data_IF_838518188654
#
_entry.id   IF_838518188654
#
_cell.length_a   1.000
_cell.length_b   1.000
_cell.length_c   1.000
_cell.angle_alpha   90.00
_cell.angle_beta   90.00
_cell.angle_gamma   90.00
#
_symmetry.space_group_name_H-M   'P 1'
#
loop_
_entity.id
_entity.type
_entity.pdbx_description
1 polymer ?
#
# COMPACT_ATOMS: atom_id res chain seq x y z
N UNK A 1 5.78 -10.08 -13.78
CA UNK A 1 4.93 -9.55 -13.05
C UNK A 1 5.14 -8.11 -12.37
N UNK A 2 5.39 -6.96 -12.97
CA UNK A 2 5.29 -5.88 -12.49
C UNK A 2 4.36 -5.21 -11.73
N UNK A 3 4.66 -4.40 -10.20
CA UNK A 3 3.99 -3.78 -9.54
C UNK A 3 4.34 -2.58 -9.16
N UNK A 4 3.83 -1.25 -9.14
CA UNK A 4 3.92 -0.37 -8.75
C UNK A 4 3.68 -0.08 -7.15
N UNK A 5 3.39 0.30 -5.83
CA UNK A 5 3.24 0.82 -5.09
C UNK A 5 3.51 2.28 -5.49
N UNK A 6 2.68 3.32 -4.96
CA UNK A 6 3.32 4.75 -4.88
C UNK A 6 1.86 5.84 -4.35
N UNK A 7 1.84 6.51 -3.11
CA UNK A 7 1.34 7.74 -2.63
C UNK A 7 1.33 8.27 -3.45
N UNK A 8 0.83 9.42 -3.91
CA UNK A 8 0.55 9.74 -5.16
C UNK A 8 0.19 11.43 -4.81
N UNK A 9 -0.32 11.90 -3.54
CA UNK A 9 -0.38 12.65 -3.11
C UNK A 9 -1.17 13.67 -3.71
N UNK A 10 -2.47 14.19 -3.36
CA UNK A 10 -3.24 15.26 -4.35
C UNK A 10 -3.15 14.68 -5.90
N UNK A 11 -4.16 13.32 -5.68
CA UNK A 11 -3.81 12.97 -7.32
C UNK A 11 -4.88 13.64 -8.43
N UNK A 12 -3.83 14.07 -9.81
CA UNK A 12 -4.99 14.43 -10.48
C UNK A 12 -4.51 14.43 -11.99
N UNK A 13 -5.17 14.22 -12.57
CA UNK A 13 -5.29 13.77 -14.43
C UNK A 13 -3.65 13.00 -15.36
N UNK A 14 -2.75 14.55 -14.69
CA UNK A 14 -0.97 14.58 -14.93
C UNK A 14 -0.47 13.51 -14.15
N UNK A 15 -0.80 13.31 -13.14
CA UNK A 15 -0.10 12.19 -12.41
C UNK A 15 -0.57 10.67 -12.70
N UNK A 16 -1.97 10.59 -13.12
CA UNK A 16 -2.14 9.36 -13.51
C UNK A 16 -1.52 8.81 -14.88
N UNK A 17 -1.59 10.36 -15.79
CA UNK A 17 -0.90 9.80 -16.88
C UNK A 17 0.48 9.28 -16.81
N UNK A 18 1.06 10.29 -16.09
CA UNK A 18 2.72 10.00 -15.54
C UNK A 18 2.70 8.50 -14.77
N UNK A 19 2.01 7.87 -14.17
CA UNK A 19 1.94 6.61 -13.38
C UNK A 19 1.86 5.44 -14.23
N UNK A 20 0.85 5.38 -15.78
CA UNK A 20 0.68 4.50 -16.45
C UNK A 20 1.80 4.37 -17.56
N UNK A 21 2.80 5.63 -17.91
CA UNK A 21 3.55 5.37 -18.65
C UNK A 21 4.99 4.72 -18.09
N UNK A 22 4.86 4.46 -16.57
CA UNK A 22 5.51 3.81 -16.12
C UNK A 22 5.63 1.94 -16.09
N UNK A 23 4.53 1.91 -17.12
CA UNK A 23 4.36 0.45 -17.61
C UNK A 23 4.06 -0.76 -16.77
N UNK A 24 4.19 -0.43 -15.54
CA UNK A 24 3.21 -1.38 -14.25
C UNK A 24 2.27 -2.16 -14.56
N UNK A 25 2.26 -3.39 -14.26
CA UNK A 25 0.99 -4.33 -14.62
C UNK A 25 0.12 -3.96 -13.64
N UNK A 26 -0.16 -3.79 -12.34
CA UNK A 26 -1.15 -3.55 -11.36
C UNK A 26 0.03 -2.21 -10.73
N UNK A 27 -0.61 -1.16 -10.58
CA UNK A 27 -0.80 -0.02 -9.81
C UNK A 27 -0.85 0.20 -8.06
N UNK A 28 -0.56 0.09 -7.18
CA UNK A 28 -1.36 0.55 -5.77
C UNK A 28 -1.19 2.22 -5.39
N UNK A 29 -2.60 2.62 -5.77
CA UNK A 29 -2.30 4.14 -5.40
C UNK A 29 -2.73 5.02 -4.12
N UNK A 30 -2.25 4.84 -3.20
CA UNK A 30 -2.67 5.80 -2.29
C UNK A 30 -2.80 7.27 -2.12
N UNK A 31 -3.96 7.82 -1.72
CA UNK A 31 -4.53 9.15 -1.74
C UNK A 31 -4.36 9.52 -3.28
N UNK A 32 -5.50 8.46 -3.55
CA UNK A 32 -5.95 8.13 -5.06
C UNK A 32 -7.20 9.07 -5.66
N UNK A 33 -7.50 9.87 -6.48
CA UNK A 33 -9.08 10.69 -6.90
C UNK A 33 -10.12 9.16 -7.43
N UNK A 34 -11.29 9.21 -7.24
CA UNK A 34 -12.16 8.26 -7.51
C UNK A 34 -12.09 7.74 -8.85
N UNK A 35 -12.90 6.98 -9.60
CA UNK A 35 -12.69 6.65 -11.12
C UNK A 35 -13.47 7.87 -11.92
N UNK A 36 -14.33 8.62 -11.55
CA UNK A 36 -15.01 9.48 -12.13
C UNK A 36 -13.83 11.19 -12.07
N UNK A 37 -13.43 11.00 -11.45
CA UNK A 37 -12.46 12.29 -11.43
C UNK A 37 -11.10 12.02 -12.54
N UNK A 38 -11.15 10.62 -12.86
CA UNK A 38 -9.81 10.57 -13.70
C UNK A 38 -10.18 9.55 -14.86
N UNK A 39 -9.32 10.04 -16.11
CA UNK A 39 -9.96 8.94 -16.90
C UNK A 39 -8.92 8.21 -17.51
N UNK A 40 -9.40 6.95 -17.54
CA UNK A 40 -8.33 5.52 -18.36
C UNK A 40 -8.15 5.19 -19.35
N UNK A 41 -7.24 5.21 -20.00
CA UNK A 41 -7.80 4.12 -21.33
C UNK A 41 -8.18 3.09 -20.58
N UNK A 42 -9.17 2.38 -22.21
CA UNK A 42 -9.36 1.09 -22.13
C UNK A 42 -8.68 -0.04 -21.82
N UNK A 43 -7.66 0.04 -21.85
CA UNK A 43 -6.43 -1.02 -21.34
C UNK A 43 -6.60 -1.04 -20.08
N UNK A 44 -7.11 -0.46 -19.23
CA UNK A 44 -6.89 -0.43 -17.42
C UNK A 44 -8.04 -0.58 -17.64
N UNK A 45 -8.08 -1.53 -15.85
CA UNK A 45 -9.55 -0.99 -15.09
C UNK A 45 -8.79 -0.50 -13.70
N UNK A 46 -9.65 -0.22 -12.81
CA UNK A 46 -9.40 0.39 -11.72
C UNK A 46 -10.78 0.20 -10.67
N UNK A 47 -10.04 0.21 -9.05
CA UNK A 47 -11.37 -0.30 -8.12
C UNK A 47 -10.33 0.54 -7.33
N UNK A 48 -11.41 1.10 -6.51
CA UNK A 48 -11.37 2.50 -5.63
C UNK A 48 -12.12 2.38 -4.48
N UNK A 49 -11.78 2.81 -3.06
CA UNK A 49 -12.53 3.25 -1.93
C UNK A 49 -11.71 4.59 -1.17
N UNK A 50 -12.79 5.63 -0.83
CA UNK A 50 -12.44 6.65 -0.13
C UNK A 50 -13.51 7.09 0.13
N UNK A 51 -13.59 8.37 1.21
CA UNK A 51 -14.26 8.73 1.97
C UNK A 51 -14.89 10.35 0.96
N UNK A 52 -13.95 10.56 0.29
CA UNK A 52 -14.14 12.04 -0.52
C UNK A 52 -13.38 11.68 -2.05
N UNK A 53 -14.53 12.12 -2.87
CA UNK A 53 -13.41 12.02 -4.38
C UNK A 53 -12.55 12.12 -5.20
N UNK A 54 -11.56 13.01 -4.40
CA UNK A 54 -9.94 13.72 -4.51
C UNK A 54 -9.64 12.79 -3.49
N UNK A 55 -9.62 11.50 -2.39
CA UNK A 55 -8.58 11.41 -1.76
C UNK A 55 -9.33 10.14 -1.41
N UNK A 56 -8.61 8.88 -1.75
CA UNK A 56 -8.92 7.36 -1.46
C UNK A 56 -7.76 6.60 -2.07
N UNK A 57 -8.05 5.26 -1.56
CA UNK A 57 -6.85 3.77 -2.47
C UNK A 57 -7.61 3.55 -3.64
N UNK A 58 -6.69 3.83 -4.54
CA UNK A 58 -7.18 3.24 -5.81
C UNK A 58 -6.01 1.82 -6.00
N UNK A 59 -6.73 1.38 -7.04
CA UNK A 59 -5.84 0.11 -7.48
C UNK A 59 -5.81 0.06 -9.11
N UNK A 60 -5.09 0.59 -10.30
CA UNK A 60 -5.34 0.36 -11.56
C UNK A 60 -4.24 -0.65 -12.10
N UNK A 61 -5.28 -1.63 -12.85
CA UNK A 61 -4.19 -2.49 -13.38
C UNK A 61 -4.84 -2.94 -15.31
N UNK A 62 -3.44 -3.28 -15.86
CA UNK A 62 -3.71 -3.81 -17.28
C UNK A 62 -5.10 -4.71 -17.31
N UNK A 63 -5.98 -4.28 -18.86
CA UNK A 63 -6.84 -5.35 -18.67
C UNK A 63 -6.48 -6.94 -18.86
N UNK A 64 -5.10 -6.97 -19.44
CA UNK A 64 -4.92 -8.41 -20.08
C UNK A 64 -4.03 -8.80 -18.05
N UNK A 65 -4.13 -8.70 -17.08
CA UNK A 65 -4.49 -9.13 -15.65
C UNK A 65 -5.27 -9.75 -15.11
N UNK A 66 -5.69 -10.52 -15.02
CA UNK A 66 -6.78 -11.11 -14.47
C UNK A 66 -6.76 -10.85 -13.07
N UNK A 67 -7.52 -9.88 -12.48
CA UNK A 67 -7.64 -9.34 -11.37
C UNK A 67 -8.59 -8.70 -10.62
N UNK A 68 -9.23 -9.35 -9.67
CA UNK A 68 -10.46 -8.73 -9.42
C UNK A 68 -10.64 -8.51 -7.83
N UNK A 69 -11.38 -7.46 -7.07
CA UNK A 69 -11.63 -7.50 -6.07
C UNK A 69 -12.25 -8.47 -5.44
N UNK A 70 -11.62 -8.97 -3.97
CA UNK A 70 -12.02 -10.45 -3.33
C UNK A 70 -13.91 -10.36 -3.47
N UNK A 71 -14.78 -11.40 -3.56
CA UNK A 71 -16.01 -11.46 -3.20
C UNK A 71 -16.21 -11.10 -1.33
N UNK A 72 -15.08 -11.52 -0.26
CA UNK A 72 -15.45 -11.22 0.99
C UNK A 72 -14.93 -9.55 0.95
N UNK A 73 -14.40 -8.64 0.32
CA UNK A 73 -14.18 -7.32 0.67
C UNK A 73 -15.12 -6.55 1.57
N UNK A 74 -15.25 -5.95 2.12
CA UNK A 74 -15.86 -4.99 2.94
C UNK A 74 -15.91 -3.96 3.15
N UNK A 75 -16.60 -2.91 3.51
CA UNK A 75 -16.78 -1.76 3.45
C UNK A 75 -16.12 -1.07 5.03
N UNK A 76 -16.18 -2.22 5.85
CA UNK A 76 -15.84 -1.58 7.19
C UNK A 76 -14.16 -1.92 7.12
N UNK A 77 -13.57 -2.14 6.49
CA UNK A 77 -11.98 -2.22 6.11
C UNK A 77 -11.46 -1.78 4.60
N UNK A 78 -12.32 -1.11 4.07
CA UNK A 78 -12.05 -0.73 3.02
C UNK A 78 -11.14 0.23 2.49
N UNK A 79 -9.81 0.46 3.35
CA UNK A 79 -8.72 1.26 3.20
C UNK A 79 -7.48 0.21 3.41
N UNK A 80 -7.78 -1.42 3.26
CA UNK A 80 -7.41 -2.35 2.74
C UNK A 80 -7.82 -3.52 1.40
N UNK A 81 -7.90 -2.89 0.23
CA UNK A 81 -8.49 -3.53 -0.63
C UNK A 81 -7.93 -5.06 -0.79
N UNK A 82 -8.74 -6.08 -0.56
CA UNK A 82 -8.30 -7.11 -0.86
C UNK A 82 -8.61 -7.30 -2.90
N UNK A 83 -7.56 -8.62 -3.65
CA UNK A 83 -7.54 -8.53 -5.16
C UNK A 83 -6.76 -9.81 -5.31
N UNK A 84 -7.65 -10.65 -5.93
CA UNK A 84 -7.28 -11.69 -6.29
C UNK A 84 -6.57 -11.65 -7.75
N UNK A 85 -5.66 -12.04 -7.56
CA UNK A 85 -4.43 -11.78 -8.93
C UNK A 85 -4.33 -13.52 -9.81
N UNK A 86 -4.94 -13.36 -10.66
CA UNK A 86 -4.57 -14.62 -11.60
C UNK A 86 -5.36 -15.81 -10.70
N UNK A 87 -6.35 -15.58 -10.06
CA UNK A 87 -6.97 -16.73 -9.21
C UNK A 87 -5.63 -17.51 -8.50
N UNK A 88 -4.34 -16.67 -7.95
CA UNK A 88 -2.84 -17.69 -7.49
C UNK A 88 -2.75 -17.26 -5.99
N UNK A 89 -3.15 -15.67 -6.10
CA UNK A 89 -2.54 -15.12 -5.35
C UNK A 89 -3.25 -13.86 -4.50
N UNK A 90 -3.37 -13.11 -3.62
CA UNK A 90 -3.63 -11.93 -3.22
C UNK A 90 -2.88 -10.96 -2.87
N UNK A 91 -3.58 -9.74 -3.20
CA UNK A 91 -2.31 -8.63 -3.19
C UNK A 91 -3.94 -8.04 -1.99
N UNK A 92 -3.18 -7.47 -1.18
CA UNK A 92 -3.79 -6.23 -0.03
C UNK A 92 -3.22 -5.05 -0.63
N UNK A 93 -4.15 -4.36 -0.90
CA UNK A 93 -3.55 -2.70 -1.57
C UNK A 93 -3.92 -2.45 -0.47
N UNK A 94 -2.88 -1.43 0.90
CA UNK A 94 -3.11 -1.12 1.74
C UNK A 94 -2.76 0.48 1.89
N UNK A 95 -3.75 1.21 2.87
CA UNK A 95 -3.46 2.54 2.92
C UNK A 95 -4.44 2.75 4.36
N UNK A 96 -4.25 2.62 5.88
CA UNK A 96 -4.68 3.02 6.91
C UNK A 96 -4.96 4.44 7.09
N UNK A 97 -5.94 4.75 6.89
CA UNK A 97 -6.49 6.02 7.07
C UNK A 97 -6.72 6.70 8.13
N UNK A 98 -6.81 7.63 8.76
CA UNK A 98 -7.94 8.17 10.00
C UNK A 98 -9.21 8.53 9.53
N UNK A 99 -10.39 8.27 9.66
CA UNK A 99 -11.13 8.97 9.04
C UNK A 99 -11.88 9.41 10.24
N UNK A 100 -12.05 10.93 10.02
CA UNK A 100 -12.91 11.93 10.94
C UNK A 100 -14.07 11.64 11.62
N UNK A 101 -14.22 11.91 12.30
CA UNK A 101 -14.86 10.94 13.92
C UNK A 101 -14.85 9.53 14.08
N UNK A 102 -13.71 8.70 13.84
CA UNK A 102 -13.23 7.65 14.37
C UNK A 102 -11.79 7.52 15.07
N UNK A 103 -12.33 7.11 16.77
CA UNK A 103 -10.69 7.70 17.58
C UNK A 103 -10.25 6.13 17.30
N UNK A 104 -9.10 6.21 16.24
CA UNK A 104 -8.71 4.75 15.75
C UNK A 104 -7.26 5.31 15.16
N UNK A 105 -6.04 4.72 15.64
CA UNK A 105 -4.48 5.29 15.14
C UNK A 105 -4.33 4.15 13.50
N UNK A 106 -3.46 4.62 13.00
CA UNK A 106 -3.09 4.20 11.81
C UNK A 106 -2.82 2.80 12.39
N UNK A 107 -1.78 2.49 12.98
CA UNK A 107 -1.26 0.82 13.28
C UNK A 107 -2.89 -0.12 13.59
N UNK A 108 -3.66 0.74 14.60
CA UNK A 108 -4.83 -0.04 14.94
C UNK A 108 -5.74 -0.26 13.99
N UNK A 109 -6.33 0.52 12.47
CA UNK A 109 -6.80 0.21 11.52
C UNK A 109 -6.22 -0.74 10.73
N UNK A 110 -4.71 -0.59 10.42
CA UNK A 110 -3.86 -1.72 10.11
C UNK A 110 -3.52 -3.05 10.53
N UNK A 111 -3.88 -3.20 11.84
CA UNK A 111 -4.05 -4.40 12.50
C UNK A 111 -5.24 -5.00 12.68
N UNK A 112 -6.89 -4.19 12.24
CA UNK A 112 -8.12 -5.02 12.42
C UNK A 112 -8.13 -5.40 11.02
N UNK A 113 -7.54 -4.67 9.92
CA UNK A 113 -7.44 -5.21 8.50
C UNK A 113 -6.80 -6.21 8.31
N UNK A 114 -5.86 -6.77 8.71
CA UNK A 114 -4.93 -7.89 8.98
C UNK A 114 -5.91 -8.95 9.69
N UNK A 115 -6.26 -8.72 10.77
CA UNK A 115 -7.09 -9.61 11.25
C UNK A 115 -8.62 -10.03 10.49
N UNK A 116 -9.28 -9.38 10.15
CA UNK A 116 -10.20 -9.53 9.15
C UNK A 116 -10.21 -10.34 8.44
N UNK A 117 -9.14 -10.33 7.76
CA UNK A 117 -8.33 -11.06 6.46
C UNK A 117 -7.42 -11.99 6.46
N UNK A 118 -6.75 -12.40 7.70
CA UNK A 118 -6.04 -13.45 8.27
C UNK A 118 -6.14 -14.68 7.61
N UNK A 119 -7.71 -15.47 8.04
CA UNK A 119 -7.98 -16.81 6.91
C UNK A 119 -7.37 -16.69 5.59
N UNK A 120 -7.74 -15.48 4.74
CA UNK A 120 -8.06 -15.61 3.09
C UNK A 120 -6.06 -15.34 3.08
N UNK A 121 -5.20 -15.03 4.07
CA UNK A 121 -3.79 -14.58 3.78
C UNK A 121 -3.08 -16.30 4.02
N UNK A 122 -3.63 -17.03 4.71
CA UNK A 122 -3.18 -18.03 5.27
C UNK A 122 -3.21 -19.35 3.93
N UNK A 123 -4.41 -18.91 3.25
CA UNK A 123 -4.98 -20.05 2.22
C UNK A 123 -4.40 -19.37 0.71
N UNK A 124 -3.51 -18.61 0.63
CA UNK A 124 -2.34 -18.26 -0.58
C UNK A 124 -1.55 -17.27 -0.47
N UNK A 125 -0.41 -17.49 -1.41
CA UNK A 125 0.37 -16.45 -1.58
C UNK A 125 -0.45 -15.52 -1.51
N UNK A 126 0.24 -14.45 -0.61
CA UNK A 126 -0.28 -12.86 -0.47
C UNK A 126 0.74 -12.05 -0.57
N UNK A 127 0.44 -10.88 -1.06
CA UNK A 127 1.32 -9.52 -0.96
C UNK A 127 1.09 -8.41 0.03
N UNK A 128 1.08 -7.73 0.57
CA UNK A 128 0.44 -6.70 1.60
C UNK A 128 1.44 -5.32 0.77
N UNK A 129 0.69 -3.99 0.25
CA UNK A 129 2.04 -3.17 0.14
C UNK A 129 0.68 -2.02 -0.04
N UNK A 130 1.39 -0.77 0.07
CA UNK A 130 0.99 0.20 -0.15
C UNK A 130 1.68 1.39 1.11
N UNK A 131 1.22 2.39 1.58
CA UNK A 131 1.77 3.74 2.45
C UNK A 131 0.84 2.85 4.20
N UNK A 132 1.08 2.51 4.55
CA UNK A 132 0.65 2.22 6.32
C UNK A 132 0.51 3.40 7.01
N UNK A 133 0.75 4.38 6.64
CA UNK A 133 1.19 5.50 7.69
C UNK A 133 1.63 5.36 9.01
N UNK A 134 2.49 4.69 9.40
CA UNK A 134 2.88 4.05 10.64
C UNK A 134 4.63 4.04 10.30
N UNK A 135 5.33 4.05 11.31
CA UNK A 135 6.75 3.84 11.37
C UNK A 135 7.11 3.40 13.29
N UNK A 136 8.23 2.97 13.55
CA UNK A 136 8.71 2.57 14.64
C UNK A 136 8.80 3.66 15.45
N UNK A 137 8.14 3.80 17.02
CA UNK A 137 8.23 4.49 17.82
C UNK A 137 7.24 5.98 17.41
N UNK A 138 6.18 5.49 17.09
CA UNK A 138 5.37 6.98 16.31
C UNK A 138 4.86 7.26 17.45
N UNK A 139 4.79 8.55 17.70
CA UNK A 139 4.02 9.00 19.53
C UNK A 139 2.29 8.82 18.98
N UNK A 140 2.06 8.56 19.97
CA UNK A 140 0.17 9.00 20.41
C UNK A 140 -0.57 7.65 20.35
N UNK A 141 1.07 6.32 19.94
CA UNK A 141 0.30 5.61 19.81
C UNK A 141 0.78 4.07 20.95
N UNK A 142 0.22 3.02 21.38
CA UNK A 142 0.37 2.59 22.46
C UNK A 142 0.27 0.68 22.44
N UNK A 143 0.63 0.46 23.13
CA UNK A 143 0.35 -1.64 22.86
C UNK A 143 -1.31 -1.62 23.09
N UNK A 144 -2.18 -1.14 23.61
CA UNK A 144 -3.54 -1.10 23.65
C UNK A 144 -4.45 -0.41 22.42
N UNK A 145 -3.73 0.50 21.25
CA UNK A 145 -4.60 1.15 20.58
C UNK A 145 -3.62 0.94 19.55
N UNK A 146 -3.06 -0.18 19.44
CA UNK A 146 -2.26 -0.94 18.23
C UNK A 146 -0.53 0.12 18.49
N UNK A 147 0.89 -0.71 17.64
CA UNK A 147 1.68 -0.34 17.33
C UNK A 147 2.23 -0.95 15.66
N UNK A 148 3.17 -0.26 15.29
CA UNK A 148 3.27 -1.38 14.13
C UNK A 148 4.58 -2.37 14.22
N UNK A 149 5.05 -2.09 15.44
CA UNK A 149 4.97 -3.90 16.18
C UNK A 149 4.67 -4.75 16.02
N UNK A 150 3.42 -4.28 16.83
CA UNK A 150 2.16 -5.41 16.70
C UNK A 150 2.09 -6.34 15.54
N UNK A 151 2.16 -4.73 14.07
CA UNK A 151 1.25 -5.35 13.07
C UNK A 151 2.52 -6.12 12.19
N UNK A 152 3.62 -5.68 12.13
CA UNK A 152 4.92 -6.70 11.99
C UNK A 152 5.12 -8.08 12.71
N UNK A 153 4.90 -8.32 14.09
CA UNK A 153 4.32 -9.53 14.88
C UNK A 153 3.81 -10.20 13.73
N UNK A 154 2.25 -9.63 13.74
CA UNK A 154 1.03 -10.36 13.67
C UNK A 154 1.40 -10.80 11.61
N UNK A 155 2.12 -10.29 11.19
CA UNK A 155 2.50 -10.47 9.84
C UNK A 155 3.61 -11.53 9.44
N UNK A 156 4.44 -11.26 10.35
CA UNK A 156 5.43 -12.43 10.72
C UNK A 156 4.64 -13.50 11.12
N UNK A 157 3.45 -13.92 11.49
CA UNK A 157 2.86 -15.25 12.58
C UNK A 157 2.04 -15.61 11.28
N UNK A 158 1.96 -14.70 10.28
CA UNK A 158 1.17 -15.34 8.84
C UNK A 158 1.97 -15.39 7.92
N UNK A 159 3.16 -15.45 8.13
CA UNK A 159 4.26 -15.95 7.08
C UNK A 159 4.63 -14.76 6.21
N UNK A 160 4.65 -13.54 6.35
CA UNK A 160 5.04 -12.87 5.67
C UNK A 160 6.13 -12.22 5.94
N UNK A 161 7.07 -11.12 5.18
CA UNK A 161 8.06 -11.05 5.56
C UNK A 161 8.02 -9.75 4.36
N UNK A 162 8.58 -8.07 5.70
CA UNK A 162 9.06 -7.35 4.87
C UNK A 162 10.51 -7.50 3.30
N UNK A 163 10.07 -7.17 2.29
CA UNK A 163 11.08 -7.32 1.62
C UNK A 163 11.78 -6.54 1.84
N UNK A 164 12.08 -5.39 1.94
CA UNK A 164 12.90 -4.03 2.03
C UNK A 164 13.93 -5.02 3.25
N UNK A 165 13.45 -5.37 4.38
CA UNK A 165 14.45 -5.55 5.56
C UNK A 165 14.51 -7.34 5.19
N UNK A 166 14.31 -8.09 4.32
CA UNK A 166 14.67 -9.14 3.78
C UNK A 166 16.09 -9.06 2.73
N UNK A 167 15.67 -7.89 2.00
CA UNK A 167 17.52 -7.53 1.18
C UNK A 167 18.32 -6.72 1.92
N UNK A 168 17.81 -5.46 2.91
CA UNK A 168 18.89 -5.16 3.50
C UNK A 168 19.64 -5.61 4.52
N UNK A 169 18.66 -6.73 5.40
CA UNK A 169 18.74 -7.01 6.73
C UNK A 169 19.15 -5.70 7.80
N UNK A 170 18.45 -4.89 7.69
CA UNK A 170 18.30 -3.31 8.51
C UNK A 170 17.49 -3.85 9.37
N UNK A 171 16.93 -3.33 10.61
CA UNK A 171 16.20 -2.86 11.11
C UNK A 171 15.57 -1.89 11.25
N UNK A 172 13.90 -2.70 11.80
CA UNK A 172 12.97 -1.69 11.73
C UNK A 172 13.34 -0.65 12.49
N UNK A 173 12.86 0.51 12.06
CA UNK A 173 12.85 2.11 12.65
C UNK A 173 14.62 2.24 12.89
N UNK A 174 15.63 1.77 11.81
CA UNK A 174 16.90 2.25 11.38
C UNK A 174 17.05 1.98 9.99
N UNK A 175 16.18 1.91 9.05
CA UNK A 175 16.46 2.04 7.43
C UNK A 175 17.12 3.21 7.42
N UNK A 176 18.05 2.98 6.27
CA UNK A 176 19.12 3.73 5.96
C UNK A 176 18.26 4.90 4.72
N UNK A 177 17.01 4.24 3.90
CA UNK A 177 16.30 4.46 3.25
C UNK A 177 15.61 5.05 3.90
N UNK A 178 14.62 6.39 3.28
CA UNK A 178 13.55 6.55 3.57
C UNK A 178 12.10 6.13 1.96
N UNK A 179 11.06 6.51 2.85
CA UNK A 179 9.74 6.24 1.60
C UNK A 179 9.17 7.71 1.45
N UNK A 180 9.25 8.32 2.96
CA UNK A 180 8.33 9.76 2.76
C UNK A 180 9.21 10.66 3.29
N UNK A 181 8.97 12.28 2.74
CA UNK A 181 9.48 13.37 2.71
C UNK A 181 8.48 14.47 3.71
N UNK A 182 8.26 14.03 4.77
CA UNK A 182 7.20 15.08 5.96
C UNK A 182 6.87 16.35 5.08
N UNK A 183 6.28 16.81 4.79
CA UNK A 183 6.08 18.12 4.23
C UNK A 183 6.52 18.92 2.99
N UNK A 184 7.70 17.79 2.37
CA UNK A 184 8.41 18.22 0.76
C UNK A 184 9.73 18.69 1.88
N UNK A 185 10.16 17.87 2.69
CA UNK A 185 11.21 18.54 3.57
C UNK A 185 12.33 17.38 2.98
N UNK A 186 13.89 18.04 2.97
CA UNK A 186 14.85 16.65 3.05
C UNK A 186 14.95 15.96 4.29
N UNK A 187 14.92 17.19 5.42
CA UNK A 187 15.51 17.00 6.58
C UNK A 187 14.40 16.07 7.87
N UNK A 188 13.45 15.73 7.22
CA UNK A 188 11.99 14.83 7.75
C UNK A 188 11.77 13.43 6.94
N UNK A 189 12.52 12.59 7.02
CA UNK A 189 12.42 11.11 6.43
C UNK A 189 11.96 10.72 7.01
N UNK A 190 10.68 9.54 6.29
CA UNK A 190 10.29 8.15 7.65
C UNK A 190 10.40 7.16 6.74
N UNK A 191 10.29 6.05 6.90
CA UNK A 191 9.42 4.64 6.47
C UNK A 191 8.22 4.35 6.87
N UNK A 192 7.55 4.64 6.02
CA UNK A 192 6.17 4.54 6.35
C UNK A 192 5.44 3.76 5.11
N UNK A 193 5.96 3.39 4.18
CA UNK A 193 5.03 2.68 2.77
C UNK A 193 6.08 1.51 3.01
N UNK A 194 5.28 -0.18 2.76
CA UNK A 194 5.87 -0.90 2.95
C UNK A 194 5.41 -1.99 1.99
N UNK A 195 6.22 -3.22 2.12
CA UNK A 195 5.90 -4.23 1.05
C UNK A 195 6.31 -5.35 1.82
N UNK A 196 4.92 -6.41 2.76
CA UNK A 196 5.26 -7.56 3.18
C UNK A 196 4.79 -8.71 2.33
N UNK A 197 5.34 -9.81 1.96
CA UNK A 197 4.86 -11.02 1.36
C UNK A 197 5.23 -12.56 1.40
N UNK A 198 5.00 -12.70 1.29
CA UNK A 198 5.30 -14.85 1.22
C UNK A 198 5.47 -14.90 -0.31
N UNK A 199 5.38 -14.05 -1.24
CA UNK A 199 5.54 -14.21 -2.52
C UNK A 199 6.97 -14.17 -2.98
N UNK A 200 7.69 -15.13 -3.90
CA UNK A 200 8.97 -15.14 -4.29
C UNK A 200 9.40 -14.03 -5.14
N UNK A 201 10.17 -12.43 -4.65
CA UNK A 201 10.18 -11.45 -5.75
C UNK A 201 11.14 -11.56 -6.48
N UNK A 202 11.28 -11.49 -8.02
CA UNK A 202 12.13 -11.29 -8.64
C UNK A 202 13.41 -10.00 -8.43
N UNK A 203 12.48 -8.84 -8.35
CA UNK A 203 13.19 -7.42 -7.74
C UNK A 203 12.29 -6.99 -7.23
N UNK A 204 12.74 -5.88 -6.02
CA UNK A 204 12.35 -4.34 -5.47
C UNK A 204 13.20 -3.65 -5.67
N UNK A 205 12.62 -2.07 -5.21
CA UNK A 205 13.69 -1.44 -5.69
C UNK A 205 12.44 0.41 -5.15
N UNK A 206 13.02 0.79 -4.42
CA UNK A 206 12.23 2.42 -4.12
C UNK A 206 13.03 2.94 -4.92
N UNK A 207 12.67 3.89 -5.68
CA UNK A 207 12.42 4.27 -6.26
C UNK A 207 13.01 6.27 -6.07
N UNK A 208 14.05 6.95 -6.85
CA UNK A 208 13.88 8.19 -6.55
C UNK A 208 12.57 8.95 -5.77
N UNK A 209 13.13 10.17 -5.06
CA UNK A 209 12.39 11.45 -4.62
C UNK A 209 11.56 12.08 -6.56
N UNK A 210 10.64 11.84 -6.60
CA UNK A 210 10.32 12.98 -7.62
C UNK A 210 9.03 14.00 -6.78
N UNK A 211 9.99 15.61 -6.40
CA UNK A 211 9.25 16.16 -5.42
C UNK A 211 7.82 16.28 -6.12
N UNK A 212 7.79 16.44 -7.29
CA UNK A 212 7.05 17.42 -8.08
C UNK A 212 6.02 16.49 -8.45
N UNK A 213 5.82 14.78 -7.92
CA UNK A 213 4.55 13.87 -7.96
C UNK A 213 4.40 13.64 -6.77
N UNK A 214 5.44 13.73 -5.08
CA UNK A 214 4.99 13.33 -4.48
C UNK A 214 6.12 13.37 -3.37
N UNK A 215 5.57 13.54 -1.96
CA UNK A 215 6.15 13.26 -1.21
C UNK A 215 6.49 11.75 -0.55
N UNK A 216 6.05 11.13 -1.12
CA UNK A 216 6.40 9.76 -1.31
C UNK A 216 7.48 9.09 -1.88
N UNK A 217 8.09 8.45 -1.67
CA UNK A 217 8.82 7.29 -3.29
C UNK A 217 7.97 6.11 -3.64
N UNK A 218 8.36 6.02 -5.06
CA UNK A 218 7.39 4.74 -5.61
C UNK A 218 8.35 3.68 -4.69
N UNK A 219 7.40 2.28 -4.95
CA UNK A 219 8.14 1.06 -4.62
C UNK A 219 7.90 0.03 -6.00
N UNK A 220 8.82 -0.60 -6.52
CA UNK A 220 8.82 -1.37 -7.71
C UNK A 220 9.20 -2.43 -7.53
N UNK A 221 8.01 -3.23 -8.09
CA UNK A 221 7.94 -4.63 -7.28
C UNK A 221 8.10 -5.95 -8.57
N UNK A 222 8.89 -6.70 -8.86
CA UNK A 222 8.52 -7.74 -10.07
C UNK A 222 8.61 -9.19 -9.38
N UNK A 223 7.52 -9.73 -9.57
CA UNK A 223 7.21 -11.50 -9.46
C UNK A 223 7.66 -11.81 -10.75
#
# INVERSE_FOLDING_TARGET
>A
MKILTYNIHRCNQEKIDSILLRGADIMVLPECACPDQVSLPKRYEMTWAGDTDFKGLGVIWKSTVKCSVAPWADDEHKYMIPLIVDGKWLLLAAWPTIVPGIKKTYPQILLECLKAYSEHIKEMPTMITGDFNCYIGQGGVSKQTGTLEQCIEYMHELGLRSEYHERTHEEFGKETSCTFHHQFKDGMPFFIDFTFTNIPLFAYMIGGWERNMSDHKPQIIVI
#
